data_IF_760559765070
#
_entry.id   IF_760559765070
#
_cell.length_a   1.000
_cell.length_b   1.000
_cell.length_c   1.000
_cell.angle_alpha   90.00
_cell.angle_beta   90.00
_cell.angle_gamma   90.00
#
_symmetry.space_group_name_H-M   'P 1'
#
loop_
_entity.id
_entity.type
_entity.pdbx_description
1 polymer ?
#
# COMPACT_ATOMS: atom_id res chain seq x y z
N UNK A 1 15.68 13.74 71.24
CA UNK A 1 16.12 12.84 70.19
C UNK A 1 15.00 12.82 69.59
N UNK A 2 13.68 12.40 69.91
CA UNK A 2 12.54 12.10 69.01
C UNK A 2 11.81 12.57 67.84
N UNK A 3 11.73 14.33 68.15
CA UNK A 3 11.93 14.74 66.91
C UNK A 3 12.54 14.88 65.33
N UNK A 4 14.39 14.42 65.60
CA UNK A 4 15.03 13.94 64.83
C UNK A 4 14.94 12.49 64.35
N UNK A 5 14.67 11.38 65.19
CA UNK A 5 14.00 10.90 64.26
C UNK A 5 12.59 10.30 63.37
N UNK A 6 11.46 11.24 64.12
CA UNK A 6 10.74 11.72 63.09
C UNK A 6 10.71 12.91 62.22
N UNK A 7 11.60 13.25 62.12
CA UNK A 7 12.09 14.06 60.88
C UNK A 7 13.17 13.14 59.59
N UNK A 8 13.87 12.58 60.11
CA UNK A 8 14.20 10.89 59.03
C UNK A 8 13.33 9.98 58.73
N UNK A 9 12.45 10.05 59.52
CA UNK A 9 11.77 8.63 58.82
C UNK A 9 10.42 9.57 58.19
N UNK A 10 10.31 10.92 58.09
CA UNK A 10 9.65 11.73 56.96
C UNK A 10 10.25 12.04 56.04
N UNK A 11 11.48 12.51 55.89
CA UNK A 11 12.15 12.63 55.05
C UNK A 11 12.64 11.20 53.92
N UNK A 12 12.98 10.02 54.61
CA UNK A 12 12.90 8.95 54.20
C UNK A 12 11.25 8.27 53.17
N UNK A 13 10.34 8.99 53.30
CA UNK A 13 8.91 8.61 52.92
C UNK A 13 8.90 9.97 51.72
N UNK A 14 9.48 11.11 52.17
CA UNK A 14 9.20 11.58 51.06
C UNK A 14 10.06 11.55 49.68
N UNK A 15 11.41 10.99 50.01
CA UNK A 15 12.60 10.28 48.78
C UNK A 15 11.83 9.56 48.36
N UNK A 16 11.53 8.61 49.00
CA UNK A 16 10.51 7.43 48.37
C UNK A 16 9.37 7.75 47.26
N UNK A 17 8.39 8.76 47.67
CA UNK A 17 8.04 9.09 46.76
C UNK A 17 8.52 9.91 45.60
N UNK A 18 9.58 10.37 45.69
CA UNK A 18 10.05 11.15 44.91
C UNK A 18 10.55 10.53 43.58
N UNK A 19 10.96 9.21 43.77
CA UNK A 19 11.70 8.22 43.14
C UNK A 19 10.92 7.56 42.59
N UNK A 20 9.88 7.40 42.89
CA UNK A 20 8.69 6.57 41.69
C UNK A 20 7.95 7.58 41.04
N UNK A 21 7.41 9.14 41.41
CA UNK A 21 7.22 9.94 40.73
C UNK A 21 8.04 10.12 39.68
N UNK A 22 9.24 10.81 39.55
CA UNK A 22 10.47 10.53 38.95
C UNK A 22 10.56 9.38 37.74
N UNK A 23 10.62 8.06 38.57
CA UNK A 23 10.07 6.96 37.49
C UNK A 23 9.27 7.38 36.38
N UNK A 24 8.14 7.44 37.00
CA UNK A 24 7.00 7.55 36.49
C UNK A 24 6.80 8.78 35.14
N UNK A 25 7.31 9.92 35.52
CA UNK A 25 7.88 11.02 34.08
C UNK A 25 8.92 10.45 33.38
N UNK A 26 9.57 9.74 33.62
CA UNK A 26 10.63 9.33 32.84
C UNK A 26 10.07 8.22 31.85
N UNK A 27 9.05 7.31 31.61
CA UNK A 27 8.46 6.78 31.04
C UNK A 27 7.45 7.63 30.26
N UNK A 28 6.73 8.61 30.84
CA UNK A 28 5.63 9.15 29.89
C UNK A 28 6.65 10.37 29.71
N UNK A 29 7.53 10.78 29.74
CA UNK A 29 8.96 11.73 28.45
C UNK A 29 9.00 10.73 27.53
N UNK A 30 9.66 9.24 27.72
CA UNK A 30 9.64 8.03 26.62
C UNK A 30 8.60 7.90 25.67
N UNK A 31 7.30 8.19 26.20
CA UNK A 31 6.30 8.30 25.41
C UNK A 31 6.06 9.29 24.38
N UNK A 32 6.40 10.31 24.85
CA UNK A 32 6.13 11.48 24.25
C UNK A 32 7.03 11.74 23.30
N UNK A 33 8.21 11.36 23.30
CA UNK A 33 9.25 11.39 22.75
C UNK A 33 9.05 10.45 21.50
N UNK A 34 8.86 9.12 21.52
CA UNK A 34 7.66 8.24 20.41
C UNK A 34 7.18 8.76 19.82
N UNK A 35 5.71 9.45 20.45
CA UNK A 35 4.97 10.32 19.91
C UNK A 35 5.49 11.12 19.13
N UNK A 36 6.38 12.14 19.46
CA UNK A 36 6.59 13.51 18.92
C UNK A 36 7.37 13.09 17.76
N UNK A 37 8.07 12.10 17.37
CA UNK A 37 9.34 11.53 16.29
C UNK A 37 8.00 10.57 14.80
N UNK A 38 7.47 10.15 15.68
CA UNK A 38 6.21 9.51 14.62
C UNK A 38 5.43 10.52 13.99
N UNK A 39 4.97 11.27 14.70
CA UNK A 39 4.43 12.61 14.45
C UNK A 39 5.11 13.57 12.93
N UNK A 40 6.65 13.50 13.37
CA UNK A 40 7.68 14.35 12.63
C UNK A 40 7.62 13.79 11.36
N UNK A 41 8.01 12.44 11.72
CA UNK A 41 8.14 11.49 10.66
C UNK A 41 6.95 11.18 9.48
N UNK A 42 5.52 11.78 9.88
CA UNK A 42 4.49 11.13 9.73
C UNK A 42 4.28 12.81 8.58
N UNK A 43 4.28 13.55 9.37
CA UNK A 43 4.71 15.32 8.81
C UNK A 43 5.18 15.14 7.68
N UNK A 44 6.64 14.91 7.52
CA UNK A 44 7.24 14.69 6.19
C UNK A 44 6.86 14.04 5.37
N UNK A 45 5.99 12.74 5.57
CA UNK A 45 5.22 12.02 4.78
C UNK A 45 4.02 12.64 4.14
N UNK A 46 3.17 13.82 4.41
CA UNK A 46 2.36 14.41 4.08
C UNK A 46 3.18 15.26 3.09
N UNK A 47 3.97 16.24 3.54
CA UNK A 47 4.86 17.49 2.33
C UNK A 47 5.24 16.48 1.61
N UNK A 48 6.10 15.60 1.48
CA UNK A 48 6.42 14.31 0.46
C UNK A 48 5.48 14.49 -0.60
N UNK A 49 4.05 13.62 -0.23
CA UNK A 49 3.46 13.22 -1.16
C UNK A 49 3.05 14.51 -1.83
N UNK A 50 1.97 15.95 -0.79
CA UNK A 50 1.68 16.86 -1.47
C UNK A 50 2.81 17.40 -2.32
N UNK A 51 3.86 17.82 -2.68
CA UNK A 51 4.85 18.27 -3.17
C UNK A 51 5.25 17.66 -4.00
N UNK A 52 5.26 16.49 -4.24
CA UNK A 52 6.46 16.00 -5.63
C UNK A 52 5.83 14.57 -5.59
N UNK A 53 5.03 13.74 -5.55
CA UNK A 53 4.87 12.57 -6.35
C UNK A 53 4.03 12.71 -6.95
N UNK A 54 4.11 11.81 -8.00
CA UNK A 54 3.50 11.38 -9.40
C UNK A 54 1.79 10.19 -9.10
N UNK A 55 2.12 9.70 -8.06
CA UNK A 55 1.11 9.03 -7.83
C UNK A 55 -0.23 9.49 -6.75
N UNK A 56 -1.15 9.20 -7.32
CA UNK A 56 -2.46 9.97 -5.88
C UNK A 56 -2.50 8.71 -5.53
N UNK A 57 -2.82 9.39 -4.14
CA UNK A 57 -3.21 8.84 -2.69
C UNK A 57 -4.94 8.18 -2.92
N UNK A 58 -5.16 7.16 -2.57
CA UNK A 58 -6.73 6.31 -2.03
C UNK A 58 -7.58 7.95 -2.48
N UNK A 59 -8.28 7.38 -2.72
CA UNK A 59 -8.87 7.07 -3.88
C UNK A 59 -8.11 6.92 -5.41
N UNK A 60 -8.46 5.42 -5.89
CA UNK A 60 -8.17 5.57 -7.67
C UNK A 60 -9.46 4.50 -7.90
N UNK A 61 -9.18 4.66 -9.20
CA UNK A 61 -10.28 4.09 -10.42
C UNK A 61 -9.42 3.26 -11.48
N UNK A 62 -9.46 1.82 -11.28
CA UNK A 62 -8.75 0.93 -12.49
C UNK A 62 -10.27 0.82 -13.26
N UNK A 63 -9.53 0.75 -14.53
CA UNK A 63 -10.48 0.42 -15.95
C UNK A 63 -10.03 -0.63 -16.42
N UNK A 64 -10.49 -1.25 -17.46
CA UNK A 64 -10.41 -2.29 -18.35
C UNK A 64 -9.65 -1.72 -19.37
N UNK A 65 -9.48 -0.15 -19.95
CA UNK A 65 -8.93 0.45 -20.63
C UNK A 65 -7.50 0.92 -20.55
N UNK A 66 -7.68 1.03 -19.29
CA UNK A 66 -6.21 2.19 -18.62
C UNK A 66 -5.10 1.09 -18.47
N UNK A 67 -3.85 1.97 -18.45
CA UNK A 67 -2.81 1.09 -17.81
C UNK A 67 -2.77 0.87 -16.47
N UNK A 68 -1.40 0.62 -16.13
CA UNK A 68 -1.08 0.22 -14.73
C UNK A 68 -1.55 1.43 -13.74
N UNK A 69 -2.02 0.90 -12.70
CA UNK A 69 -2.34 2.42 -11.79
C UNK A 69 -1.61 2.68 -10.60
N UNK A 70 -0.86 3.33 -10.34
CA UNK A 70 0.15 3.30 -9.40
C UNK A 70 -0.15 4.48 -8.31
N UNK A 71 -0.28 3.89 -6.93
CA UNK A 71 -1.05 4.70 -5.78
C UNK A 71 -0.27 4.69 -4.52
N UNK A 72 0.10 5.32 -3.88
CA UNK A 72 -0.01 5.09 -1.92
C UNK A 72 -1.43 4.78 -1.40
N UNK A 73 -1.52 3.95 -1.16
CA UNK A 73 -2.54 3.37 0.32
C UNK A 73 -3.33 4.79 0.95
N UNK A 74 -2.59 5.39 1.44
CA UNK A 74 -2.87 6.53 2.41
C UNK A 74 -1.31 7.37 2.50
N UNK A 75 -1.42 8.55 3.60
CA UNK A 75 -0.13 9.47 3.45
C UNK A 75 0.96 8.81 4.48
N UNK A 76 1.99 8.52 3.80
CA UNK A 76 3.43 7.62 4.32
C UNK A 76 2.80 6.09 4.09
N UNK A 77 1.71 5.81 3.30
CA UNK A 77 1.42 4.45 3.29
C UNK A 77 2.61 3.99 2.16
N UNK A 78 1.64 2.08 1.99
CA UNK A 78 2.54 1.63 0.79
C UNK A 78 2.17 2.38 -0.30
N UNK A 79 3.47 1.70 -1.72
CA UNK A 79 3.54 2.44 -2.82
C UNK A 79 2.58 1.11 -3.60
N UNK A 80 1.87 0.91 -4.18
CA UNK A 80 1.09 0.06 -4.91
C UNK A 80 0.96 0.12 -6.33
N UNK A 81 0.47 -0.61 -6.83
CA UNK A 81 0.05 -0.91 -8.04
C UNK A 81 -1.20 -1.52 -8.64
N UNK A 82 -2.23 -1.16 -9.10
CA UNK A 82 -3.07 -2.12 -9.68
C UNK A 82 -3.71 -2.18 -11.15
N UNK A 83 -4.17 -3.03 -11.83
CA UNK A 83 -4.13 -3.53 -13.27
C UNK A 83 -5.78 -4.47 -13.48
N UNK A 84 -6.49 -4.31 -14.22
CA UNK A 84 -7.60 -4.69 -14.29
C UNK A 84 -7.13 -5.14 -15.78
N UNK A 85 -6.70 -6.70 -15.75
CA UNK A 85 -6.42 -7.91 -16.61
C UNK A 85 -7.83 -8.08 -17.50
N UNK A 86 -7.87 -8.55 -18.47
CA UNK A 86 -9.21 -9.19 -19.09
C UNK A 86 -8.63 -10.59 -19.96
N UNK A 87 -8.90 -11.50 -19.67
CA UNK A 87 -8.75 -12.97 -20.38
C UNK A 87 -10.64 -13.20 -21.45
N UNK A 88 -10.68 -13.79 -22.05
CA UNK A 88 -11.56 -14.64 -22.96
C UNK A 88 -12.41 -14.82 -22.15
N UNK A 89 -12.71 -15.27 -21.06
CA UNK A 89 -14.39 -15.34 -20.33
C UNK A 89 -14.09 -14.70 -18.80
N UNK A 90 -13.20 -14.11 -18.52
CA UNK A 90 -12.74 -13.83 -16.85
C UNK A 90 -12.40 -12.15 -17.03
N UNK A 91 -12.21 -11.33 -16.24
CA UNK A 91 -11.46 -9.93 -16.02
C UNK A 91 -10.98 -10.83 -14.45
N UNK A 92 -9.59 -10.11 -14.60
CA UNK A 92 -8.85 -10.26 -12.74
C UNK A 92 -8.33 -8.80 -12.53
N UNK A 93 -8.61 -8.57 -11.23
CA UNK A 93 -8.00 -7.45 -10.69
C UNK A 93 -6.77 -8.18 -10.29
N UNK A 94 -5.57 -7.37 -10.67
CA UNK A 94 -4.26 -7.96 -10.10
C UNK A 94 -3.44 -6.48 -9.23
N UNK A 95 -3.52 -6.81 -7.87
CA UNK A 95 -2.78 -5.99 -7.36
C UNK A 95 -1.20 -5.89 -6.83
N UNK A 96 -0.08 -5.51 -6.86
CA UNK A 96 1.33 -5.39 -5.91
C UNK A 96 1.87 -4.76 -5.09
N UNK A 97 2.30 -5.05 -4.53
CA UNK A 97 3.51 -4.31 -3.46
C UNK A 97 4.86 -3.00 -3.88
N UNK A 98 5.17 -2.15 -4.40
CA UNK A 98 6.43 -1.68 -4.85
C UNK A 98 7.58 -0.98 -3.65
N UNK A 99 8.37 -0.82 -3.83
CA UNK A 99 9.54 -0.33 -3.24
C UNK A 99 9.21 1.32 -3.66
N UNK A 100 8.41 2.08 -2.71
CA UNK A 100 7.72 3.58 -2.42
C UNK A 100 8.85 3.95 -1.96
N UNK A 101 8.91 5.42 -2.34
CA UNK A 101 9.58 6.27 -1.27
C UNK A 101 9.65 6.69 0.32
N UNK A 102 8.11 5.94 0.14
CA UNK A 102 7.31 6.69 1.70
C UNK A 102 7.30 5.40 2.54
N UNK A 103 7.27 3.95 1.89
CA UNK A 103 6.92 2.69 2.42
C UNK A 103 8.43 2.72 4.35
N UNK A 104 9.02 3.77 3.93
CA UNK A 104 9.99 3.13 5.05
C UNK A 104 9.69 4.31 6.36
N UNK A 105 8.67 4.90 5.83
CA UNK A 105 7.92 6.33 7.12
C UNK A 105 6.61 5.53 7.46
N UNK A 106 5.80 4.37 7.20
CA UNK A 106 4.92 4.02 7.40
C UNK A 106 5.34 3.44 8.85
N UNK A 107 4.36 3.95 9.77
CA UNK A 107 4.17 3.04 11.41
C UNK A 107 2.84 2.58 11.09
N UNK A 108 1.98 2.34 10.34
CA UNK A 108 1.10 1.95 9.97
C UNK A 108 1.29 0.64 9.27
N UNK A 109 0.86 -0.90 9.57
CA UNK A 109 1.15 -2.18 9.91
C UNK A 109 1.11 -2.23 8.14
N UNK A 110 0.59 -3.89 7.84
CA UNK A 110 0.72 -4.33 6.73
C UNK A 110 -0.99 -4.02 6.47
N UNK A 111 -1.54 -3.29 5.24
CA UNK A 111 -2.66 -3.18 4.77
C UNK A 111 -3.78 -3.86 5.08
N UNK A 112 -5.13 -4.22 5.11
CA UNK A 112 -5.93 -5.16 5.29
C UNK A 112 -7.04 -4.51 4.28
N UNK A 113 -6.98 -5.60 3.29
CA UNK A 113 -7.93 -5.92 1.82
C UNK A 113 -9.23 -5.91 2.22
N UNK A 114 -10.70 -5.63 1.81
CA UNK A 114 -11.79 -5.58 1.99
C UNK A 114 -12.24 -5.70 0.24
N UNK A 115 -13.41 -6.10 0.08
CA UNK A 115 -14.00 -6.61 -0.98
C UNK A 115 -15.62 -5.92 -0.86
N UNK A 116 -16.06 -5.20 -1.79
CA UNK A 116 -17.98 -4.48 -1.84
C UNK A 116 -17.97 -5.25 -2.97
N UNK A 117 -18.69 -6.02 -3.61
CA UNK A 117 -19.53 -6.53 -4.10
C UNK A 117 -21.19 -6.01 -4.12
N UNK A 118 -21.34 -5.17 -4.96
CA UNK A 118 -22.70 -4.28 -4.45
C UNK A 118 -23.51 -3.22 -3.57
N UNK A 119 -24.16 -3.22 -3.62
CA UNK A 119 -24.18 -2.75 -1.84
C UNK A 119 -24.46 -3.49 -0.51
N UNK A 120 -23.69 -4.88 -0.62
CA UNK A 120 -23.55 -5.15 0.60
C UNK A 120 -22.39 -5.19 1.66
N UNK A 121 -22.23 -6.14 2.45
CA UNK A 121 -21.05 -5.82 3.13
C UNK A 121 -19.54 -6.53 2.82
N UNK A 122 -19.10 -5.81 3.26
CA UNK A 122 -17.20 -5.69 2.81
C UNK A 122 -17.03 -6.94 3.72
N UNK A 123 -16.28 -8.31 2.32
CA UNK A 123 -15.65 -9.16 2.51
C UNK A 123 -14.03 -8.83 2.46
N UNK A 124 -13.39 -9.41 3.95
CA UNK A 124 -11.89 -9.73 4.06
C UNK A 124 -11.41 -10.15 2.62
N UNK A 125 -10.37 -9.92 2.31
CA UNK A 125 -9.57 -10.26 1.43
C UNK A 125 -8.13 -10.51 1.75
N UNK A 126 -7.56 -12.06 1.60
CA UNK A 126 -6.44 -12.70 2.48
C UNK A 126 -5.49 -11.90 1.03
N UNK A 127 -4.29 -11.60 1.84
CA UNK A 127 -3.60 -10.89 0.95
C UNK A 127 -2.35 -12.58 0.86
N UNK A 128 -2.12 -12.64 -0.63
CA UNK A 128 -1.14 -14.32 -0.92
C UNK A 128 0.65 -13.54 -0.49
N UNK A 129 0.51 -12.53 -0.85
CA UNK A 129 2.29 -12.10 -0.79
C UNK A 129 2.29 -10.47 -0.67
N UNK A 130 3.91 -10.34 0.38
CA UNK A 130 3.57 -8.93 0.74
C UNK A 130 5.27 -8.44 0.05
N UNK A 131 5.63 -9.59 -0.69
CA UNK A 131 6.70 -9.25 -1.32
C UNK A 131 6.63 -7.90 -2.21
N UNK A 132 7.61 -6.98 -2.39
CA UNK A 132 7.92 -5.82 -2.87
C UNK A 132 8.07 -6.40 -4.16
N UNK A 133 7.90 -5.35 -5.35
CA UNK A 133 7.97 -5.84 -7.09
C UNK A 133 8.61 -4.64 -7.15
N UNK A 134 9.78 -4.40 -8.01
CA UNK A 134 10.20 -3.53 -9.24
C UNK A 134 9.02 -2.60 -9.60
N UNK A 135 9.31 -1.28 -9.30
CA UNK A 135 8.10 -0.14 -9.68
C UNK A 135 7.48 -0.62 -11.30
N UNK A 136 7.69 -1.18 -12.43
CA UNK A 136 7.35 -1.42 -13.25
C UNK A 136 6.90 -2.49 -13.51
N UNK A 137 6.87 -3.52 -12.27
CA UNK A 137 6.38 -5.00 -12.51
C UNK A 137 5.12 -5.45 -12.88
N UNK A 138 3.85 -4.58 -13.45
CA UNK A 138 2.73 -5.04 -13.85
C UNK A 138 2.39 -4.14 -15.28
N UNK A 139 3.54 -3.49 -15.38
CA UNK A 139 3.40 -2.36 -16.90
C UNK A 139 3.98 -2.84 -17.94
N UNK A 140 5.17 -3.81 -17.97
CA UNK A 140 5.88 -4.29 -18.94
C UNK A 140 5.14 -5.01 -19.99
N UNK A 141 5.29 -4.14 -21.26
CA UNK A 141 4.43 -4.46 -22.75
C UNK A 141 5.74 -5.74 -23.04
N UNK A 142 5.07 -6.65 -23.62
CA UNK A 142 6.27 -7.58 -24.19
C UNK A 142 6.69 -7.20 -25.20
N UNK A 143 8.63 -7.35 -24.63
CA UNK A 143 9.00 -7.38 -26.14
C UNK A 143 9.23 -8.85 -26.57
N UNK A 144 8.16 -8.96 -27.48
CA UNK A 144 7.99 -10.01 -29.01
C UNK A 144 9.90 -10.25 -28.82
N UNK A 145 10.31 -11.36 -28.14
CA UNK A 145 11.59 -11.84 -29.27
C UNK A 145 11.00 -12.03 -30.42
N UNK A 146 11.84 -11.49 -31.55
CA UNK A 146 11.89 -11.74 -32.80
C UNK A 146 12.22 -12.67 -33.34
N UNK A 147 11.35 -14.04 -33.24
CA UNK A 147 11.95 -15.49 -33.85
C UNK A 147 12.50 -14.40 -35.21
N UNK A 148 13.34 -15.06 -35.56
CA UNK A 148 14.14 -14.78 -37.12
C UNK A 148 13.66 -14.88 -37.64
N UNK A 149 12.84 -14.34 -38.51
CA UNK A 149 12.08 -13.85 -39.74
C UNK A 149 12.91 -14.81 -40.92
N UNK A 150 13.08 -16.06 -41.00
CA UNK A 150 14.18 -16.15 -42.71
C UNK A 150 13.23 -14.95 -43.57
N UNK A 151 13.57 -14.89 -44.63
CA UNK A 151 13.81 -13.42 -45.47
C UNK A 151 12.58 -14.02 -46.81
N UNK A 152 11.65 -13.25 -46.19
CA UNK A 152 10.65 -13.18 -47.74
C UNK A 152 10.69 -11.95 -47.84
N UNK A 153 11.12 -11.35 -49.41
CA UNK A 153 10.76 -10.10 -49.87
C UNK A 153 9.09 -9.79 -49.95
N UNK A 154 8.65 -8.76 -49.68
CA UNK A 154 7.45 -8.30 -50.21
C UNK A 154 6.22 -7.46 -49.52
N UNK A 155 6.02 -6.47 -49.96
CA UNK A 155 5.42 -5.26 -49.93
C UNK A 155 4.22 -5.09 -48.56
N UNK A 156 4.67 -3.80 -48.55
CA UNK A 156 3.58 -3.16 -47.04
C UNK A 156 2.14 -2.75 -47.05
N UNK A 157 1.83 -3.87 -46.16
CA UNK A 157 0.19 -3.56 -45.72
C UNK A 157 -0.07 -2.74 -44.85
N UNK A 158 -0.04 -1.60 -44.88
CA UNK A 158 -0.94 -1.23 -43.51
C UNK A 158 -1.62 -2.02 -42.80
N UNK A 159 -1.41 -2.71 -41.89
CA UNK A 159 -2.71 -3.38 -41.15
C UNK A 159 -2.57 -2.61 -39.62
N UNK A 160 -3.68 -2.30 -39.47
CA UNK A 160 -4.20 -1.84 -38.22
C UNK A 160 -3.90 -2.92 -37.40
N UNK A 161 -2.92 -2.75 -36.35
CA UNK A 161 -2.37 -3.89 -35.80
C UNK A 161 -3.36 -3.76 -34.32
N UNK A 162 -4.61 -3.96 -34.33
CA UNK A 162 -4.72 -3.93 -33.00
C UNK A 162 -4.68 -5.01 -31.96
N UNK A 163 -4.35 -3.27 -30.78
CA UNK A 163 -3.47 -3.71 -29.89
C UNK A 163 -3.30 -3.97 -28.89
N UNK A 164 -4.66 -5.83 -29.43
CA UNK A 164 -4.33 -6.41 -28.14
C UNK A 164 -3.47 -6.38 -27.48
N UNK A 165 -2.65 -6.02 -26.49
CA UNK A 165 -1.50 -6.15 -25.74
C UNK A 165 -1.54 -7.15 -25.05
N UNK A 166 -1.46 -8.85 -25.05
CA UNK A 166 -1.64 -9.56 -24.02
C UNK A 166 -0.41 -9.40 -23.04
N UNK A 167 -0.68 -8.97 -22.30
CA UNK A 167 0.22 -8.60 -20.77
C UNK A 167 0.02 -10.32 -20.21
N UNK A 168 1.77 -10.13 -20.13
CA UNK A 168 1.85 -11.64 -19.21
C UNK A 168 1.96 -11.02 -18.15
N UNK A 169 1.04 -11.86 -17.10
CA UNK A 169 1.54 -11.62 -15.71
C UNK A 169 2.59 -11.71 -15.37
N UNK A 170 3.88 -11.28 -14.11
CA UNK A 170 5.55 -11.37 -14.29
C UNK A 170 5.61 -12.57 -13.90
N UNK A 171 6.14 -13.40 -13.92
CA UNK A 171 6.78 -15.05 -13.98
C UNK A 171 6.72 -15.43 -12.80
N UNK A 172 6.60 -14.15 -11.66
CA UNK A 172 6.71 -14.63 -10.07
C UNK A 172 5.14 -14.41 -9.54
N UNK A 173 3.96 -15.37 -10.13
CA UNK A 173 2.74 -14.99 -9.75
C UNK A 173 3.06 -15.48 -7.99
N UNK A 174 4.05 -15.73 -7.45
CA UNK A 174 3.76 -15.36 -5.76
C UNK A 174 4.11 -14.47 -4.95
N UNK A 175 4.41 -13.45 -5.99
CA UNK A 175 4.40 -12.42 -5.83
C UNK A 175 3.65 -11.19 -5.90
N UNK A 176 2.03 -11.38 -6.39
CA UNK A 176 0.95 -11.50 -6.71
C UNK A 176 0.13 -11.05 -5.17
N UNK A 177 -0.07 -9.38 -4.84
CA UNK A 177 -0.64 -9.62 -3.65
C UNK A 177 -2.19 -9.76 -3.22
N UNK A 178 -3.03 -9.64 -4.41
CA UNK A 178 -4.30 -9.56 -4.58
C UNK A 178 -4.63 -9.83 -6.03
N UNK A 179 -5.50 -11.08 -6.20
CA UNK A 179 -5.80 -11.94 -7.41
C UNK A 179 -7.44 -11.69 -7.17
N UNK A 180 -8.78 -11.10 -8.05
CA UNK A 180 -10.08 -11.21 -8.06
C UNK A 180 -10.60 -11.57 -9.36
N UNK A 181 -10.67 -12.72 -9.43
CA UNK A 181 -11.86 -13.13 -10.80
C UNK A 181 -12.89 -12.26 -10.73
N UNK A 182 -13.37 -12.18 -11.88
CA UNK A 182 -14.60 -11.07 -11.86
C UNK A 182 -15.37 -11.09 -13.19
N UNK A 183 -16.61 -11.36 -13.00
CA UNK A 183 -17.60 -11.76 -14.04
C UNK A 183 -18.22 -11.06 -15.46
N UNK A 184 -17.92 -9.64 -14.91
CA UNK A 184 -18.87 -8.47 -16.10
C UNK A 184 -18.41 -7.24 -15.11
N UNK A 185 -17.49 -6.64 -15.32
CA UNK A 185 -16.89 -5.09 -14.49
C UNK A 185 -16.49 -4.56 -15.49
N UNK A 186 -16.83 -3.06 -15.91
CA UNK A 186 -16.50 -2.39 -16.72
C UNK A 186 -15.70 -1.09 -15.43
N UNK A 187 -15.98 -1.13 -14.48
CA UNK A 187 -14.82 -0.06 -13.07
C UNK A 187 -14.90 -0.56 -11.82
N UNK A 188 -13.22 -0.35 -11.36
CA UNK A 188 -13.15 -0.63 -9.99
C UNK A 188 -12.73 0.66 -9.75
N UNK A 189 -13.08 1.01 -8.10
CA UNK A 189 -12.88 1.96 -7.20
C UNK A 189 -11.98 1.16 -6.24
N UNK A 190 -10.90 1.75 -5.83
CA UNK A 190 -9.80 0.84 -5.04
C UNK A 190 -9.96 2.33 -3.69
N UNK A 191 -10.27 2.25 -2.54
CA UNK A 191 -10.65 3.47 -1.22
C UNK A 191 -10.09 3.08 -0.59
N UNK A 192 -9.90 4.19 0.84
CA UNK A 192 -9.57 3.58 2.01
C UNK A 192 -11.14 3.96 2.84
N UNK A 193 -11.01 3.17 3.32
CA UNK A 193 -12.50 2.95 4.45
C UNK A 193 -11.80 3.56 6.02
N UNK A 194 -10.76 3.34 5.99
CA UNK A 194 -10.38 3.50 7.53
C UNK A 194 -8.81 3.31 7.66
N UNK A 195 -7.54 3.62 8.37
CA UNK A 195 -6.30 3.56 8.54
C UNK A 195 -5.81 2.77 8.46
N UNK A 196 -5.32 1.91 6.91
CA UNK A 196 -4.88 1.08 6.80
C UNK A 196 -5.91 -0.22 6.32
N UNK A 197 -6.86 0.39 5.85
CA UNK A 197 -7.49 -0.33 5.68
C UNK A 197 -8.62 0.05 4.09
N UNK A 198 -8.06 -1.09 3.14
CA UNK A 198 -8.02 -0.49 1.86
C UNK A 198 -9.52 -1.64 1.43
N UNK A 199 -10.62 -1.17 0.91
CA UNK A 199 -11.66 -1.54 0.29
C UNK A 199 -11.94 -1.24 -1.56
N UNK A 200 -11.73 -2.59 -1.76
CA UNK A 200 -12.42 -2.89 -3.16
C UNK A 200 -13.06 -2.77 -3.58
N UNK A 201 -14.08 -1.65 -4.14
CA UNK A 201 -15.21 -1.16 -4.73
C UNK A 201 -15.23 -2.11 -5.84
N UNK A 202 -16.67 -2.83 -6.75
CA UNK A 202 -16.92 -3.23 -7.68
C UNK A 202 -18.05 -2.60 -7.89
N UNK A 203 -18.03 -1.73 -8.57
CA UNK A 203 -19.31 -1.17 -9.72
C UNK A 203 -19.83 -1.74 -11.00
N UNK A 204 -21.13 -2.18 -10.99
CA UNK A 204 -21.99 -2.49 -11.93
C UNK A 204 -22.02 -1.30 -12.87
#
# INVERSE_FOLDING_TARGET
MTLLAVACGQLKKENEQIKKENERIREEMKKIKDYKEKMTTQMFAFLGVINNHTHPILPVTVSRRDDVVHFYTELGGHHMSAVLMTRPYEAVLLLAFHEGKFDRIGTLGSPKFFMLLDSGDAKHVPIRSRKKLAHDALGLPLVQHSIPQGSYKGQASLREISQHRSRRIPYDEESICLQVSLNSIRLISIVLTSPNEVTIVILK
#
